data_IF_789425918803
#
_entry.id   IF_789425918803
#
_cell.length_a   1.000
_cell.length_b   1.000
_cell.length_c   1.000
_cell.angle_alpha   90.00
_cell.angle_beta   90.00
_cell.angle_gamma   90.00
#
_symmetry.space_group_name_H-M   'P 1'
#
loop_
_entity.id
_entity.type
_entity.pdbx_description
1 polymer ?
#
# COMPACT_ATOMS: atom_id res chain seq x y z
N UNK A 1 -11.05 18.08 44.44
CA UNK A 1 -10.10 19.15 44.41
C UNK A 1 -9.01 18.80 43.89
N UNK A 2 -8.57 19.39 43.19
CA UNK A 2 -8.00 20.37 42.91
C UNK A 2 -6.26 20.97 42.86
N UNK A 3 -5.16 21.15 42.38
CA UNK A 3 -5.26 21.70 41.18
C UNK A 3 -4.41 21.47 39.94
N UNK A 4 -3.95 21.41 38.99
CA UNK A 4 -3.67 22.43 37.70
C UNK A 4 -2.44 23.60 38.50
N UNK A 5 -1.21 23.28 37.74
CA UNK A 5 -0.60 23.45 36.90
C UNK A 5 0.81 23.54 36.70
N UNK A 6 1.90 23.68 35.58
CA UNK A 6 1.76 24.63 34.64
C UNK A 6 2.86 23.55 33.30
N UNK A 7 3.28 25.24 32.77
CA UNK A 7 4.33 24.74 31.17
C UNK A 7 5.85 24.28 32.51
N UNK A 8 6.44 24.04 30.97
CA UNK A 8 7.71 24.24 29.75
C UNK A 8 7.77 23.63 28.68
N UNK A 9 7.84 24.30 27.49
CA UNK A 9 8.59 24.22 25.92
C UNK A 9 10.24 23.93 26.84
N UNK A 10 10.65 23.31 25.38
CA UNK A 10 11.05 23.52 24.01
C UNK A 10 12.43 22.15 23.47
N UNK A 11 12.18 22.79 21.83
CA UNK A 11 13.57 22.23 21.10
C UNK A 11 14.18 20.75 22.13
N UNK A 12 14.39 19.95 20.40
CA UNK A 12 15.67 19.05 20.62
C UNK A 12 15.73 18.98 18.95
N UNK A 13 17.29 18.92 19.50
CA UNK A 13 17.68 18.93 17.79
C UNK A 13 17.80 17.56 17.12
N UNK A 14 18.05 17.58 15.88
CA UNK A 14 17.76 15.85 14.94
C UNK A 14 19.08 15.08 15.54
N UNK A 15 20.23 15.72 16.14
CA UNK A 15 21.36 15.16 16.56
C UNK A 15 21.43 13.60 17.61
N UNK A 16 20.48 13.42 17.53
CA UNK A 16 20.39 11.84 18.90
C UNK A 16 20.49 10.65 18.42
N UNK A 17 19.98 10.25 17.04
CA UNK A 17 20.48 9.21 16.40
C UNK A 17 22.25 8.65 16.26
N UNK A 18 21.86 7.42 16.83
CA UNK A 18 23.24 6.57 17.08
C UNK A 18 23.29 5.48 16.25
N UNK A 19 24.11 5.25 15.41
CA UNK A 19 24.20 3.47 14.65
C UNK A 19 24.72 2.47 15.10
N UNK A 20 24.25 1.61 14.97
CA UNK A 20 25.30 0.45 15.78
C UNK A 20 25.82 -0.63 14.91
N UNK A 21 26.20 -1.58 14.93
CA UNK A 21 27.23 -2.64 14.23
C UNK A 21 27.39 -3.62 15.55
N UNK A 22 27.03 -4.95 14.65
CA UNK A 22 26.71 -6.03 15.60
C UNK A 22 27.72 -7.36 14.55
N UNK A 23 29.12 -7.78 15.20
CA UNK A 23 29.57 -9.03 14.51
C UNK A 23 28.56 -9.91 15.14
N UNK A 24 28.29 -11.09 14.36
CA UNK A 24 27.05 -11.88 14.00
C UNK A 24 27.53 -13.15 14.53
N UNK A 25 27.58 -13.52 16.03
CA UNK A 25 28.14 -14.67 16.54
C UNK A 25 27.00 -15.70 16.79
N UNK A 26 26.65 -17.05 16.58
CA UNK A 26 25.77 -17.98 15.76
C UNK A 26 25.65 -18.35 17.86
N UNK A 27 24.30 -17.77 18.45
CA UNK A 27 23.94 -18.41 19.69
C UNK A 27 24.72 -17.81 20.65
N UNK A 28 24.09 -17.29 21.66
CA UNK A 28 24.87 -16.85 22.90
C UNK A 28 24.91 -17.85 24.01
N UNK A 29 25.52 -19.24 23.98
CA UNK A 29 25.63 -19.96 24.86
C UNK A 29 26.19 -19.13 26.21
N UNK A 30 25.06 -18.93 27.57
CA UNK A 30 25.70 -18.34 28.59
C UNK A 30 26.38 -18.81 29.27
N UNK A 31 27.63 -18.94 28.96
CA UNK A 31 28.51 -20.15 29.94
C UNK A 31 28.37 -19.48 31.18
N UNK A 32 29.23 -20.05 32.71
CA UNK A 32 28.74 -19.44 33.80
C UNK A 32 30.23 -18.40 33.82
N UNK A 33 31.55 -18.61 32.74
CA UNK A 33 32.21 -17.26 33.36
C UNK A 33 31.35 -16.22 32.07
N UNK A 34 30.82 -16.01 32.00
CA UNK A 34 29.76 -14.79 31.00
C UNK A 34 29.02 -14.41 32.10
N UNK A 35 28.64 -15.02 32.95
CA UNK A 35 27.55 -14.67 34.30
C UNK A 35 28.60 -14.31 35.20
N UNK A 36 30.03 -14.62 35.60
CA UNK A 36 30.58 -14.41 36.73
C UNK A 36 31.09 -13.09 36.17
N UNK A 37 31.73 -12.79 35.08
CA UNK A 37 32.48 -11.91 34.43
C UNK A 37 31.63 -10.42 34.56
N UNK A 38 30.12 -10.62 34.31
CA UNK A 38 28.76 -9.45 34.76
C UNK A 38 28.27 -9.31 36.07
N UNK A 39 29.11 -10.05 36.89
CA UNK A 39 28.96 -9.83 38.69
C UNK A 39 28.93 -8.38 39.27
N UNK A 40 27.91 -7.98 39.32
CA UNK A 40 27.65 -5.98 39.55
C UNK A 40 27.61 -5.28 38.64
N UNK A 41 27.56 -6.01 37.13
CA UNK A 41 27.19 -5.13 36.07
C UNK A 41 26.11 -5.83 35.34
N UNK A 42 24.71 -5.85 35.66
CA UNK A 42 23.49 -5.92 35.30
C UNK A 42 23.27 -4.90 34.04
N UNK A 43 23.33 -3.91 34.16
CA UNK A 43 22.41 -3.14 33.63
C UNK A 43 23.79 -3.12 32.09
N UNK A 44 24.77 -3.65 32.18
CA UNK A 44 25.95 -3.79 30.98
C UNK A 44 25.43 -5.21 30.95
N UNK A 45 24.89 -6.04 31.03
CA UNK A 45 24.91 -7.44 31.00
C UNK A 45 23.74 -7.48 29.96
N UNK A 46 22.65 -6.48 30.35
CA UNK A 46 21.19 -6.28 29.24
C UNK A 46 21.37 -6.17 28.57
N UNK A 47 22.27 -4.80 28.50
CA UNK A 47 22.24 -3.51 26.90
C UNK A 47 23.34 -4.89 26.03
N UNK A 48 24.38 -5.22 26.49
CA UNK A 48 25.06 -6.13 25.43
C UNK A 48 24.11 -7.54 24.87
N UNK A 49 23.90 -8.44 26.20
CA UNK A 49 23.01 -9.65 25.73
C UNK A 49 21.89 -8.83 24.80
N UNK A 50 20.86 -8.09 24.82
CA UNK A 50 19.98 -7.20 23.91
C UNK A 50 20.99 -6.90 22.61
N UNK A 51 21.82 -6.22 22.38
CA UNK A 51 22.44 -5.54 21.45
C UNK A 51 22.91 -6.78 20.47
N UNK A 52 24.12 -7.95 20.69
CA UNK A 52 24.31 -9.21 20.23
C UNK A 52 23.24 -10.11 19.86
N UNK A 53 22.17 -9.92 20.28
CA UNK A 53 20.87 -10.42 19.27
C UNK A 53 20.15 -9.67 18.60
N UNK A 54 20.52 -8.65 18.14
CA UNK A 54 20.03 -7.74 17.69
C UNK A 54 20.66 -8.02 15.38
N UNK A 55 19.86 -8.12 14.16
CA UNK A 55 20.74 -8.50 13.26
C UNK A 55 21.77 -6.92 12.78
N UNK A 56 22.11 -7.63 12.15
CA UNK A 56 23.75 -6.53 11.67
C UNK A 56 23.17 -5.31 11.10
N UNK A 57 23.97 -4.45 11.64
CA UNK A 57 23.58 -2.54 11.00
C UNK A 57 22.49 -1.92 11.86
N UNK A 58 22.04 -2.76 12.96
CA UNK A 58 20.83 -2.25 13.20
C UNK A 58 20.61 -1.26 14.11
N UNK A 59 20.07 -0.06 14.16
CA UNK A 59 19.91 1.28 14.35
C UNK A 59 18.73 1.46 15.93
N UNK A 60 18.78 2.79 16.59
CA UNK A 60 18.16 2.57 17.57
C UNK A 60 18.51 4.16 18.06
N UNK A 61 16.80 5.17 18.39
CA UNK A 61 16.84 6.23 19.27
C UNK A 61 17.21 5.63 20.64
N UNK A 62 18.36 6.20 21.24
CA UNK A 62 18.42 6.36 22.87
C UNK A 62 17.82 6.46 23.47
N UNK A 63 16.47 7.49 23.56
CA UNK A 63 15.80 7.73 24.36
C UNK A 63 14.33 6.37 24.66
N UNK A 64 14.39 5.62 23.13
CA UNK A 64 13.92 3.57 22.81
C UNK A 64 14.20 3.12 23.71
N UNK A 65 15.55 3.06 23.51
CA UNK A 65 16.58 2.14 24.52
C UNK A 65 16.84 1.71 25.53
N UNK A 66 16.54 3.43 26.16
CA UNK A 66 16.28 3.65 27.83
C UNK A 66 15.10 3.08 28.59
N UNK A 67 14.03 3.17 27.70
CA UNK A 67 12.66 2.14 27.92
C UNK A 67 12.40 0.86 27.39
N UNK A 68 13.07 0.50 26.29
CA UNK A 68 12.88 -1.15 26.39
C UNK A 68 13.97 -1.88 27.84
N UNK A 69 15.00 -1.27 28.15
CA UNK A 69 15.68 -1.88 28.98
C UNK A 69 15.55 -1.55 30.37
N UNK A 70 14.53 -0.75 30.76
CA UNK A 70 13.84 -0.01 32.21
C UNK A 70 14.85 0.33 32.46
N UNK A 71 16.10 1.23 32.16
CA UNK A 71 17.36 2.20 32.09
C UNK A 71 17.15 3.45 32.29
N UNK A 72 17.82 4.35 33.51
CA UNK A 72 17.92 5.55 33.34
C UNK A 72 19.40 6.31 32.81
N UNK A 73 19.36 7.12 32.46
CA UNK A 73 20.79 7.97 32.08
C UNK A 73 21.91 7.50 32.26
N UNK A 74 21.90 7.55 33.96
CA UNK A 74 23.12 7.12 34.45
C UNK A 74 23.52 5.56 34.28
N UNK A 75 22.37 4.80 34.26
CA UNK A 75 22.79 3.52 34.47
C UNK A 75 23.00 3.49 32.68
N UNK A 76 22.84 4.01 31.95
CA UNK A 76 23.11 3.86 30.44
C UNK A 76 24.81 4.32 29.96
N UNK A 77 25.11 5.53 30.89
CA UNK A 77 26.06 5.90 31.10
C UNK A 77 27.31 5.29 31.39
N UNK A 78 26.81 4.39 32.82
CA UNK A 78 27.89 3.53 33.42
C UNK A 78 27.88 2.06 32.72
N UNK A 79 27.00 1.25 31.70
CA UNK A 79 26.76 0.38 31.36
C UNK A 79 27.81 0.58 29.71
N UNK A 80 27.61 1.61 28.77
CA UNK A 80 28.29 2.03 28.15
C UNK A 80 29.99 2.08 28.59
N UNK A 81 30.39 2.58 29.45
CA UNK A 81 31.72 2.69 29.88
C UNK A 81 32.23 1.58 30.41
N UNK A 82 31.19 0.44 31.05
CA UNK A 82 31.57 -0.79 31.84
C UNK A 82 31.87 -1.65 30.53
N UNK A 83 30.92 -1.56 29.84
CA UNK A 83 31.23 -2.59 28.29
C UNK A 83 32.51 -1.90 27.48
N UNK A 84 33.19 -0.66 27.20
CA UNK A 84 33.78 -0.21 26.67
C UNK A 84 35.34 -0.96 27.31
N UNK A 85 35.11 -0.75 28.67
CA UNK A 85 36.33 -1.07 29.61
C UNK A 85 36.65 -2.56 29.89
N UNK A 86 35.35 -3.27 29.25
CA UNK A 86 35.71 -4.81 28.92
C UNK A 86 36.10 -4.84 28.03
N UNK A 87 36.37 -4.38 26.83
CA UNK A 87 36.24 -4.85 24.83
C UNK A 87 35.18 -5.46 24.40
N UNK A 88 33.86 -4.82 24.62
CA UNK A 88 33.01 -5.59 24.55
C UNK A 88 32.06 -4.79 23.52
N UNK A 89 32.86 -3.21 23.70
CA UNK A 89 31.99 -1.98 22.74
C UNK A 89 33.46 -1.36 22.89
N UNK A 90 33.42 -0.84 21.04
CA UNK A 90 34.16 0.64 20.76
C UNK A 90 33.01 1.44 20.06
N UNK A 91 32.99 2.82 20.43
CA UNK A 91 32.05 4.03 20.03
C UNK A 91 32.86 5.04 18.94
N UNK A 92 33.05 4.15 17.57
CA UNK A 92 33.85 5.38 16.88
C UNK A 92 33.16 6.63 16.18
N UNK A 93 33.64 7.50 16.11
CA UNK A 93 33.10 8.46 15.57
C UNK A 93 33.04 8.85 14.04
N UNK A 94 31.79 8.68 13.33
CA UNK A 94 31.80 8.49 12.21
C UNK A 94 31.86 9.40 11.58
N UNK A 95 32.26 9.84 10.63
CA UNK A 95 32.88 10.73 9.49
C UNK A 95 31.91 10.60 7.94
N UNK A 96 31.77 11.97 7.27
CA UNK A 96 30.99 12.17 6.16
C UNK A 96 31.99 11.93 4.87
N UNK A 97 31.95 11.74 3.51
CA UNK A 97 33.10 11.71 2.69
C UNK A 97 33.18 13.03 2.72
N UNK A 98 33.24 14.40 3.29
CA UNK A 98 33.70 15.57 3.42
C UNK A 98 34.45 15.77 4.44
N UNK A 99 34.92 14.57 5.72
CA UNK A 99 35.27 14.91 6.32
C UNK A 99 35.13 15.17 7.92
N UNK A 100 33.29 15.70 8.27
CA UNK A 100 32.47 16.39 9.08
C UNK A 100 32.18 15.24 9.76
N UNK A 101 32.03 15.25 10.94
CA UNK A 101 31.52 14.34 11.65
C UNK A 101 30.06 14.35 11.94
N UNK A 102 29.48 13.17 11.42
CA UNK A 102 27.93 13.14 11.70
C UNK A 102 27.39 12.88 13.15
N UNK A 103 28.69 11.76 13.89
CA UNK A 103 27.89 11.46 15.06
C UNK A 103 28.59 9.96 15.33
N UNK A 104 28.19 9.43 16.35
CA UNK A 104 28.60 8.30 17.11
C UNK A 104 28.29 7.19 17.17
N UNK A 105 28.84 6.35 16.00
CA UNK A 105 28.69 4.57 16.32
C UNK A 105 28.61 4.05 17.24
N UNK A 106 27.91 2.60 17.70
CA UNK A 106 28.02 1.45 18.59
C UNK A 106 28.96 0.12 18.04
N UNK A 107 29.90 -0.08 18.20
CA UNK A 107 30.08 -1.64 17.93
C UNK A 107 30.42 -2.59 18.89
N UNK A 108 29.28 -3.65 19.06
CA UNK A 108 29.40 -4.75 20.17
C UNK A 108 29.66 -5.90 19.36
N UNK A 109 31.01 -6.11 20.24
CA UNK A 109 31.79 -7.52 19.69
C UNK A 109 31.03 -8.70 20.57
N UNK A 110 31.30 -9.79 19.91
CA UNK A 110 31.34 -11.48 20.38
C UNK A 110 31.93 -11.43 21.94
N UNK A 111 31.59 -12.08 22.80
CA UNK A 111 32.90 -12.92 23.90
C UNK A 111 33.86 -12.99 23.50
N UNK A 112 33.97 -14.08 21.92
CA UNK A 112 35.02 -14.23 21.62
C UNK A 112 35.87 -13.74 20.91
N UNK A 113 35.84 -12.06 20.50
CA UNK A 113 36.00 -10.87 19.56
C UNK A 113 36.15 -9.75 20.90
N UNK A 114 36.22 -10.04 21.66
CA UNK A 114 36.88 -8.96 22.69
C UNK A 114 38.08 -8.40 22.36
N UNK A 115 38.06 -7.41 22.51
CA UNK A 115 39.69 -6.44 22.02
C UNK A 115 40.35 -6.25 22.95
N UNK A 116 41.70 -6.79 23.51
CA UNK A 116 42.19 -7.04 24.68
C UNK A 116 42.76 -5.40 24.75
N UNK A 117 41.98 -4.36 25.48
CA UNK A 117 41.88 -3.36 26.01
C UNK A 117 43.78 -2.97 26.98
N UNK A 118 44.90 -3.63 26.36
CA UNK A 118 46.10 -3.23 27.12
C UNK A 118 46.43 -1.88 27.16
N UNK A 119 46.69 -0.72 28.12
CA UNK A 119 46.80 0.43 28.39
C UNK A 119 47.34 1.12 29.29
N UNK A 120 48.66 0.97 29.86
CA UNK A 120 49.54 1.84 30.56
C UNK A 120 50.71 1.90 29.84
N UNK A 121 51.74 3.44 29.53
CA UNK A 121 52.89 3.31 29.22
C UNK A 121 54.18 3.75 29.97
N UNK A 122 54.69 2.52 30.51
CA UNK A 122 56.13 2.77 30.77
C UNK A 122 56.90 1.36 30.50
N UNK A 123 57.69 1.47 29.52
CA UNK A 123 59.24 1.36 29.45
C UNK A 123 59.60 1.54 27.90
N UNK A 124 61.04 1.93 28.10
CA UNK A 124 61.97 1.80 26.62
C UNK A 124 62.12 0.45 26.12
N UNK A 125 62.46 -0.24 25.43
CA UNK A 125 64.02 0.26 24.61
C UNK A 125 64.62 -0.20 23.29
N UNK A 126 64.76 0.32 22.04
CA UNK A 126 65.35 0.24 20.86
C UNK A 126 65.70 -1.28 20.73
N UNK A 127 65.35 -2.12 19.44
CA UNK A 127 66.63 -2.30 18.48
C UNK A 127 66.44 -1.65 16.84
N UNK A 128 67.69 -1.90 16.58
CA UNK A 128 67.66 -1.01 15.20
C UNK A 128 67.28 -1.81 13.56
N UNK A 129 66.78 -1.00 12.97
CA UNK A 129 67.32 -1.51 11.66
C UNK A 129 67.61 -2.24 10.83
N UNK A 130 67.17 -2.67 9.31
CA UNK A 130 67.88 -3.35 8.07
C UNK A 130 66.59 -3.38 7.47
N UNK A 131 66.55 -2.60 6.41
CA UNK A 131 67.69 -2.30 5.03
C UNK A 131 67.39 -3.67 4.03
N UNK A 132 67.27 -2.59 2.12
CA UNK A 132 68.16 -3.23 1.36
C UNK A 132 66.49 -4.62 0.85
N UNK A 133 66.45 -3.27 -1.01
CA UNK A 133 66.26 -3.86 -1.99
C UNK A 133 65.14 -4.85 -2.36
N UNK A 134 64.40 -4.42 -3.58
CA UNK A 134 65.07 -4.15 -5.21
C UNK A 134 64.86 -5.15 -5.50
N UNK A 135 63.91 -5.32 -6.88
CA UNK A 135 64.15 -6.08 -7.84
C UNK A 135 63.18 -5.69 -8.71
N UNK A 136 63.93 -4.98 -10.14
CA UNK A 136 62.78 -4.74 -11.32
C UNK A 136 63.15 -5.52 -12.30
N UNK A 137 61.96 -5.68 -13.10
CA UNK A 137 61.77 -6.25 -14.63
C UNK A 137 60.51 -5.98 -15.25
N UNK A 138 59.74 -5.45 -15.99
CA UNK A 138 60.25 -5.69 -17.36
C UNK A 138 60.51 -7.19 -18.27
N UNK A 139 59.86 -7.14 -19.19
CA UNK A 139 59.20 -6.63 -20.73
C UNK A 139 58.38 -6.74 -21.45
N UNK A 140 57.61 -6.04 -22.50
CA UNK A 140 57.00 -6.16 -23.68
C UNK A 140 56.00 -7.31 -23.84
N UNK A 141 55.09 -6.83 -24.05
CA UNK A 141 54.15 -6.36 -25.57
C UNK A 141 53.55 -7.02 -26.45
N UNK A 142 52.49 -6.87 -26.59
CA UNK A 142 52.23 -7.12 -28.21
C UNK A 142 50.69 -6.43 -28.46
N UNK A 143 50.61 -5.56 -29.83
CA UNK A 143 48.98 -5.54 -30.23
C UNK A 143 49.07 -6.59 -31.29
N UNK A 144 47.78 -6.29 -31.72
CA UNK A 144 46.78 -6.36 -32.58
C UNK A 144 45.50 -6.85 -32.65
N UNK A 145 44.50 -6.61 -33.30
CA UNK A 145 43.68 -5.19 -34.26
C UNK A 145 42.73 -6.31 -35.25
N UNK A 146 41.56 -5.37 -35.50
CA UNK A 146 40.77 -5.96 -36.84
C UNK A 146 40.04 -6.88 -36.16
N UNK A 147 38.65 -6.07 -36.08
CA UNK A 147 37.39 -6.36 -37.22
C UNK A 147 36.53 -7.63 -37.58
N UNK A 148 35.49 -7.38 -37.76
CA UNK A 148 34.57 -6.93 -38.08
C UNK A 148 33.18 -7.46 -38.51
N UNK A 149 31.46 -7.40 -38.31
CA UNK A 149 30.55 -7.46 -38.71
C UNK A 149 28.98 -6.77 -38.26
N UNK A 150 27.94 -6.68 -39.49
CA UNK A 150 26.87 -5.93 -38.84
C UNK A 150 25.45 -6.63 -39.87
N UNK A 151 25.00 -6.74 -39.04
CA UNK A 151 23.60 -7.14 -39.72
C UNK A 151 22.30 -6.33 -39.87
N UNK A 152 21.46 -6.17 -40.72
CA UNK A 152 20.50 -5.02 -41.49
C UNK A 152 19.16 -5.52 -41.35
N UNK A 153 18.22 -5.03 -40.58
CA UNK A 153 17.00 -4.71 -40.83
C UNK A 153 16.39 -5.50 -42.06
N UNK A 154 15.01 -5.79 -41.79
CA UNK A 154 14.17 -5.10 -42.96
C UNK A 154 12.68 -4.56 -42.51
N UNK A 155 12.56 -3.28 -43.35
CA UNK A 155 11.55 -2.37 -42.41
C UNK A 155 10.37 -2.63 -43.69
N UNK A 156 8.38 -2.45 -43.20
CA UNK A 156 8.14 -2.45 -43.91
C UNK A 156 6.35 -1.37 -43.43
N UNK A 157 6.52 -0.34 -44.76
CA UNK A 157 5.65 0.67 -44.17
C UNK A 157 4.08 0.05 -44.63
N UNK A 158 2.86 0.82 -44.53
CA UNK A 158 2.86 2.38 -44.53
C UNK A 158 1.22 2.68 -44.48
N UNK A 159 -0.05 3.07 -43.47
CA UNK A 159 -1.09 3.97 -44.11
C UNK A 159 -1.12 5.14 -43.18
N UNK A 160 -1.88 6.53 -43.65
CA UNK A 160 -1.99 7.80 -43.16
C UNK A 160 -3.76 8.10 -43.78
N UNK A 161 -4.50 8.99 -43.85
CA UNK A 161 -4.60 9.64 -41.79
C UNK A 161 -5.56 9.33 -41.62
N UNK A 162 -6.88 10.06 -40.95
CA UNK A 162 -6.83 11.68 -40.22
C UNK A 162 -7.06 12.34 -39.61
N UNK A 163 -6.29 12.88 -38.41
CA UNK A 163 -7.15 14.18 -38.35
C UNK A 163 -6.13 14.84 -37.03
N UNK A 164 -5.87 16.38 -37.59
CA UNK A 164 -4.81 17.73 -36.70
C UNK A 164 -5.84 17.98 -35.60
N UNK A 165 -5.38 17.84 -34.51
CA UNK A 165 -5.01 19.42 -33.80
C UNK A 165 -4.71 19.25 -32.40
N UNK A 166 -4.02 20.04 -31.89
CA UNK A 166 -3.04 20.61 -30.55
C UNK A 166 -2.41 19.53 -29.14
N UNK A 167 -1.54 20.00 -28.67
CA UNK A 167 -1.13 19.46 -27.59
C UNK A 167 0.05 18.84 -27.59
N UNK A 168 1.24 19.43 -27.20
CA UNK A 168 3.00 18.29 -27.09
C UNK A 168 2.96 17.84 -26.10
N UNK A 169 1.94 16.61 -25.84
CA UNK A 169 2.08 15.45 -24.32
C UNK A 169 2.77 14.13 -25.29
N UNK A 170 3.27 13.80 -26.26
CA UNK A 170 3.24 12.94 -26.98
C UNK A 170 4.98 12.58 -26.51
N UNK A 171 5.84 13.79 -25.84
CA UNK A 171 7.51 14.25 -26.03
C UNK A 171 7.25 13.54 -24.04
N UNK A 172 6.72 13.37 -23.26
CA UNK A 172 7.11 13.01 -21.69
C UNK A 172 6.52 11.35 -22.11
N UNK A 173 5.10 11.02 -22.96
CA UNK A 173 4.42 9.86 -22.49
C UNK A 173 5.02 8.61 -23.29
N UNK A 174 6.48 9.12 -24.10
CA UNK A 174 6.80 8.35 -24.59
C UNK A 174 8.47 7.85 -24.12
N UNK A 175 9.11 8.63 -23.17
CA UNK A 175 10.13 8.55 -22.28
C UNK A 175 9.71 7.59 -20.95
N UNK A 176 8.28 7.85 -20.52
CA UNK A 176 7.96 7.16 -19.55
C UNK A 176 7.72 5.33 -19.95
N UNK A 177 7.59 5.39 -21.35
CA UNK A 177 7.92 3.64 -21.57
C UNK A 177 8.99 3.24 -22.39
N UNK A 178 9.82 3.98 -22.48
CA UNK A 178 11.01 3.64 -22.52
C UNK A 178 11.62 3.44 -21.01
N UNK A 179 11.66 4.41 -20.24
CA UNK A 179 11.94 4.15 -18.60
C UNK A 179 11.70 2.97 -17.89
N UNK A 180 10.32 2.29 -18.27
CA UNK A 180 10.30 1.28 -18.25
C UNK A 180 10.48 -0.06 -18.69
N UNK A 181 11.44 0.34 -19.51
CA UNK A 181 11.72 -0.95 -20.35
C UNK A 181 13.70 -1.40 -20.21
N UNK A 182 13.96 -0.29 -19.37
CA UNK A 182 15.21 -0.60 -19.58
C UNK A 182 15.92 -0.32 -17.93
N UNK A 183 15.43 -1.07 -16.80
CA UNK A 183 15.68 -0.70 -15.53
C UNK A 183 16.57 -2.56 -14.80
N UNK A 184 17.11 -2.96 -15.60
CA UNK A 184 18.12 -4.46 -15.15
C UNK A 184 19.38 -3.39 -14.29
N UNK A 185 19.23 -4.69 -13.50
CA UNK A 185 21.25 -4.67 -12.73
C UNK A 185 21.74 -2.88 -12.37
N UNK A 186 20.56 -2.64 -10.95
CA UNK A 186 20.95 -1.90 -9.92
C UNK A 186 19.98 -1.41 -9.22
N UNK A 187 20.32 -2.00 -7.99
CA UNK A 187 19.47 -1.40 -6.57
C UNK A 187 20.06 -0.37 -5.97
N UNK A 188 19.83 0.54 -6.18
CA UNK A 188 19.64 2.16 -5.59
C UNK A 188 19.08 1.95 -4.01
N UNK A 189 19.95 1.95 -3.08
CA UNK A 189 19.29 2.16 -1.68
C UNK A 189 18.58 2.88 -1.26
N UNK A 190 17.52 3.27 -1.58
CA UNK A 190 16.32 3.75 -0.82
C UNK A 190 16.42 4.64 0.00
N UNK A 191 16.36 6.33 0.52
CA UNK A 191 16.94 6.69 1.22
C UNK A 191 15.44 6.58 2.88
N UNK A 192 15.80 6.97 3.49
CA UNK A 192 14.41 7.42 5.02
C UNK A 192 14.09 8.93 4.30
N UNK A 193 15.17 9.55 3.88
CA UNK A 193 14.13 11.08 3.02
C UNK A 193 13.35 10.50 1.95
N UNK A 194 13.84 10.22 0.87
CA UNK A 194 12.94 9.34 0.12
C UNK A 194 11.65 8.92 0.53
N UNK A 195 11.43 7.99 1.48
CA UNK A 195 10.94 7.56 1.73
C UNK A 195 9.64 8.61 2.85
N UNK A 196 9.85 9.15 3.63
CA UNK A 196 9.46 10.61 3.69
C UNK A 196 8.91 11.48 2.65
N UNK A 197 9.46 12.01 2.03
CA UNK A 197 8.96 12.45 0.60
C UNK A 197 7.87 11.70 -0.02
N UNK A 198 7.79 10.43 0.12
CA UNK A 198 6.42 9.56 -0.80
C UNK A 198 5.70 9.45 0.37
N UNK A 199 5.76 9.45 1.71
CA UNK A 199 5.01 9.94 2.89
C UNK A 199 3.95 11.00 2.74
N UNK A 200 5.02 12.24 2.61
CA UNK A 200 4.43 13.80 3.06
C UNK A 200 3.82 13.85 1.54
N UNK A 201 4.42 13.58 0.38
CA UNK A 201 3.78 13.72 -1.12
C UNK A 201 2.35 13.30 -1.30
N UNK A 202 2.36 12.18 -0.82
CA UNK A 202 0.89 11.49 -1.26
C UNK A 202 0.26 11.97 -0.29
N UNK A 203 0.68 12.18 1.26
CA UNK A 203 -0.62 12.85 2.51
C UNK A 203 -1.07 14.28 1.66
N UNK A 204 -0.21 14.86 1.40
CA UNK A 204 -0.45 16.43 0.95
C UNK A 204 -1.17 16.50 -0.28
N UNK A 205 -1.80 15.28 -1.36
CA UNK A 205 -2.88 14.94 -1.84
C UNK A 205 -4.47 14.61 -1.72
N UNK A 206 -4.46 14.54 -0.05
CA UNK A 206 -5.86 13.92 0.80
C UNK A 206 -5.53 15.17 1.75
N UNK A 207 -5.92 16.31 1.65
CA UNK A 207 -6.49 17.40 2.36
C UNK A 207 -7.72 17.04 3.56
N UNK A 208 -7.82 17.89 5.08
CA UNK A 208 -8.46 17.08 5.84
C UNK A 208 -7.69 16.01 6.89
N UNK A 209 -8.80 15.47 7.35
CA UNK A 209 -8.41 14.57 8.62
C UNK A 209 -7.78 12.83 7.70
N UNK A 210 -7.00 12.68 8.19
CA UNK A 210 -5.98 11.50 7.81
C UNK A 210 -6.77 10.61 8.51
N UNK A 211 -7.04 9.30 8.32
CA UNK A 211 -7.93 8.22 9.21
C UNK A 211 -6.92 7.02 8.89
N UNK A 212 -6.10 6.68 9.64
CA UNK A 212 -5.05 5.61 9.01
C UNK A 212 -5.44 4.17 9.85
N UNK A 213 -5.31 2.77 8.72
CA UNK A 213 -5.26 1.63 9.75
C UNK A 213 -4.48 1.21 9.30
N UNK A 214 -3.61 0.75 10.10
CA UNK A 214 -2.29 -0.73 10.20
C UNK A 214 -2.91 -1.78 10.49
N UNK A 215 -2.37 -3.16 10.11
CA UNK A 215 -2.68 -4.76 9.73
C UNK A 215 -1.13 -5.06 9.61
N UNK A 216 -0.77 -6.39 10.13
CA UNK A 216 -0.12 -7.24 10.20
C UNK A 216 -0.32 -7.75 8.75
N UNK A 217 0.82 -7.49 7.62
CA UNK A 217 1.48 -7.90 6.44
C UNK A 217 1.32 -9.34 6.26
N UNK A 218 2.05 -9.63 7.37
CA UNK A 218 2.57 -11.34 7.36
C UNK A 218 1.27 -12.23 7.57
N UNK A 219 1.26 -13.50 7.22
CA UNK A 219 0.27 -14.85 7.00
C UNK A 219 -0.12 -14.85 8.25
N UNK A 220 0.76 -14.55 9.95
CA UNK A 220 -0.14 -14.85 11.16
C UNK A 220 -1.54 -13.98 11.47
N UNK A 221 -1.53 -12.86 10.54
CA UNK A 221 -2.32 -11.67 10.87
C UNK A 221 -2.73 -11.37 12.58
N UNK A 222 -1.63 -11.08 13.36
CA UNK A 222 -1.67 -10.51 14.70
C UNK A 222 -2.39 -9.64 15.03
N UNK A 223 -3.42 -9.74 15.80
CA UNK A 223 -4.24 -9.11 15.87
C UNK A 223 -3.91 -7.51 17.07
N UNK A 224 -2.52 -8.11 17.34
CA UNK A 224 -2.17 -6.55 18.56
C UNK A 224 -1.18 -5.51 17.22
N UNK A 225 -1.18 -5.64 15.96
CA UNK A 225 -0.83 -4.63 14.68
C UNK A 225 -2.38 -4.45 14.15
N UNK A 226 -3.42 -4.76 14.52
CA UNK A 226 -4.78 -4.09 13.88
C UNK A 226 -4.93 -3.24 14.63
N UNK A 227 -4.58 -1.53 14.03
CA UNK A 227 -4.87 -0.94 15.14
C UNK A 227 -4.97 0.65 13.91
N UNK A 228 -6.16 1.43 14.41
CA UNK A 228 -6.80 2.68 13.44
C UNK A 228 -6.14 3.93 14.19
N UNK A 229 -5.84 4.75 13.73
CA UNK A 229 -5.08 6.00 14.04
C UNK A 229 -6.23 7.18 13.57
N UNK A 230 -5.93 8.42 13.96
CA UNK A 230 -6.48 9.71 13.53
C UNK A 230 -5.02 10.56 13.58
N UNK A 231 -5.33 11.37 12.47
CA UNK A 231 -3.87 12.12 12.12
C UNK A 231 -2.46 11.08 11.96
N UNK A 232 -1.79 11.65 11.44
CA UNK A 232 -0.34 10.91 11.48
C UNK A 232 0.53 11.19 12.52
N UNK A 233 1.09 10.15 13.22
CA UNK A 233 2.13 9.70 14.22
C UNK A 233 3.26 8.87 13.99
N UNK A 234 3.78 8.94 14.38
CA UNK A 234 5.61 8.12 14.49
C UNK A 234 4.92 6.91 14.77
N UNK A 235 3.57 5.96 15.58
CA UNK A 235 3.54 4.72 16.16
C UNK A 235 3.14 4.44 14.76
N UNK A 236 2.79 5.16 13.27
CA UNK A 236 2.62 4.83 12.21
C UNK A 236 4.24 3.96 11.92
N UNK A 237 5.14 4.29 11.85
CA UNK A 237 6.73 4.20 11.85
C UNK A 237 6.85 2.91 12.74
N UNK A 238 6.41 3.08 13.56
CA UNK A 238 7.08 1.79 14.64
C UNK A 238 6.01 0.82 14.22
N UNK A 239 4.86 0.69 13.75
CA UNK A 239 4.09 -0.27 13.57
C UNK A 239 4.33 -0.92 12.54
N UNK A 240 5.12 0.00 11.41
CA UNK A 240 4.99 -0.67 10.08
C UNK A 240 6.77 -1.48 10.54
N UNK A 241 7.77 -1.05 11.33
CA UNK A 241 8.68 -1.69 11.63
C UNK A 241 8.75 -3.38 11.97
N UNK A 242 7.33 -2.95 12.92
CA UNK A 242 6.79 -4.30 13.73
C UNK A 242 6.19 -5.27 12.66
N UNK A 243 5.97 -5.05 11.36
CA UNK A 243 5.42 -5.92 10.25
C UNK A 243 4.15 -5.73 9.51
N UNK A 244 3.35 -4.82 10.09
CA UNK A 244 2.14 -4.13 9.76
C UNK A 244 2.34 -2.54 7.96
N UNK A 245 1.54 -3.85 7.42
CA UNK A 245 1.16 -2.38 6.40
C UNK A 245 0.28 -1.43 6.75
N UNK A 246 0.30 -0.40 6.29
CA UNK A 246 -0.12 1.07 6.86
C UNK A 246 -1.08 1.37 5.63
N UNK A 247 -1.84 1.60 5.76
CA UNK A 247 -2.97 2.16 4.80
C UNK A 247 -4.10 3.58 5.65
N UNK A 248 -4.27 4.45 4.69
CA UNK A 248 -5.11 5.34 4.40
C UNK A 248 -7.09 5.16 3.79
N UNK A 249 -7.68 5.24 5.00
CA UNK A 249 -8.82 5.66 4.36
C UNK A 249 -9.33 6.57 3.75
N UNK A 250 -9.21 6.27 2.26
CA UNK A 250 -8.85 7.20 1.32
C UNK A 250 -9.93 8.72 1.70
N UNK A 251 -11.46 7.86 1.70
CA UNK A 251 -11.89 9.20 1.89
C UNK A 251 -12.55 10.02 3.54
N UNK A 252 -12.75 11.51 3.89
CA UNK A 252 -12.71 11.89 5.40
C UNK A 252 -13.37 10.83 5.84
N UNK A 253 -12.79 10.75 7.13
CA UNK A 253 -13.68 10.59 8.36
C UNK A 253 -13.83 11.90 9.25
N UNK A 254 -14.99 11.43 10.10
CA UNK A 254 -15.28 12.40 11.76
C UNK A 254 -14.35 12.16 12.31
N UNK A 255 -13.28 11.50 12.70
CA UNK A 255 -12.53 10.93 13.63
C UNK A 255 -12.77 10.38 14.55
N UNK A 256 -14.01 9.62 14.68
CA UNK A 256 -14.65 8.76 15.48
C UNK A 256 -14.60 7.06 14.98
N UNK A 257 -14.11 6.98 13.99
CA UNK A 257 -13.83 5.76 13.52
C UNK A 257 -13.48 5.40 11.97
N UNK A 258 -14.05 4.36 11.28
CA UNK A 258 -13.83 3.81 9.76
C UNK A 258 -14.95 2.96 9.03
N UNK A 259 -16.09 3.30 9.87
CA UNK A 259 -17.62 2.39 9.42
C UNK A 259 -17.88 3.68 7.99
N UNK A 260 -18.92 3.14 7.14
CA UNK A 260 -20.03 3.94 6.20
C UNK A 260 -20.24 5.74 6.65
N UNK A 261 -20.83 5.25 7.96
CA UNK A 261 -21.38 5.61 8.99
C UNK A 261 -20.31 7.51 9.84
N UNK A 262 -18.92 6.77 9.55
CA UNK A 262 -18.11 7.66 9.62
C UNK A 262 -17.50 8.06 8.49
N UNK A 263 -18.12 8.23 7.41
CA UNK A 263 -17.50 9.08 6.41
C UNK A 263 -18.06 10.38 5.76
N UNK A 264 -17.12 11.25 6.16
CA UNK A 264 -18.23 12.84 5.54
C UNK A 264 -17.79 13.53 4.37
N UNK A 265 -16.45 13.08 3.71
CA UNK A 265 -16.54 13.56 2.41
C UNK A 265 -15.94 12.75 1.35
N UNK A 266 -15.69 12.93 -0.17
CA UNK A 266 -15.27 11.84 -0.57
C UNK A 266 -14.21 12.60 -1.30
N UNK A 267 -12.82 11.99 -0.81
CA UNK A 267 -11.60 13.11 -1.61
C UNK A 267 -11.23 12.50 -2.87
N UNK A 268 -11.03 11.17 -3.20
CA UNK A 268 -10.41 10.71 -4.45
C UNK A 268 -11.42 9.35 -4.98
N UNK A 269 -12.28 9.12 -5.84
CA UNK A 269 -12.35 7.98 -6.57
C UNK A 269 -10.55 7.24 -7.25
N UNK A 270 -11.29 5.64 -7.21
CA UNK A 270 -9.62 4.99 -7.25
C UNK A 270 -9.63 3.48 -7.76
N UNK A 271 -8.46 2.92 -8.52
CA UNK A 271 -8.39 1.53 -8.81
C UNK A 271 -7.35 0.37 -8.09
N UNK A 272 -7.87 -0.51 -7.68
CA UNK A 272 -6.70 -0.95 -7.01
C UNK A 272 -6.57 -2.28 -8.30
N UNK A 273 -5.47 -2.06 -9.09
CA UNK A 273 -5.00 -3.50 -10.13
C UNK A 273 -4.35 -4.73 -9.80
N UNK A 274 -5.36 -5.63 -9.49
CA UNK A 274 -4.54 -6.71 -8.94
C UNK A 274 -4.17 -7.77 -9.63
N UNK A 275 -3.09 -7.33 -10.55
CA UNK A 275 -2.39 -8.01 -11.23
C UNK A 275 -2.89 -7.00 -13.38
N UNK A 276 -3.75 -6.48 -13.11
CA UNK A 276 -4.22 -5.67 -14.49
C UNK A 276 -3.05 -4.72 -14.49
N UNK A 277 -3.24 -4.44 -15.94
CA UNK A 277 -2.31 -3.44 -16.80
C UNK A 277 -2.93 -1.75 -16.54
N UNK A 278 -1.40 -1.40 -16.05
CA UNK A 278 -1.40 -0.27 -15.59
C UNK A 278 -1.55 0.97 -17.12
N UNK A 279 -1.05 0.70 -18.22
CA UNK A 279 -1.52 1.40 -19.52
C UNK A 279 -2.54 2.12 -19.89
N UNK A 280 -4.11 1.15 -19.76
CA UNK A 280 -5.02 1.30 -20.14
C UNK A 280 -5.55 2.90 -19.08
N UNK A 281 -5.20 2.69 -17.86
CA UNK A 281 -5.36 3.42 -16.87
C UNK A 281 -4.73 4.86 -17.18
N UNK A 282 -3.83 4.30 -17.32
CA UNK A 282 -2.87 6.19 -17.64
C UNK A 282 -3.47 6.98 -18.77
N UNK A 283 -3.92 6.34 -19.98
CA UNK A 283 -4.73 7.25 -21.00
C UNK A 283 -6.00 7.81 -20.16
N UNK A 284 -6.38 7.81 -19.28
CA UNK A 284 -7.62 8.17 -17.96
C UNK A 284 -7.09 9.33 -17.30
N UNK A 285 -5.61 9.62 -17.46
CA UNK A 285 -5.04 10.82 -16.64
C UNK A 285 -5.21 10.51 -15.05
N UNK A 286 -4.64 9.61 -13.96
CA UNK A 286 -4.79 9.69 -13.09
C UNK A 286 -3.92 10.77 -12.48
N UNK A 287 -4.73 11.48 -11.41
CA UNK A 287 -3.77 12.20 -10.36
C UNK A 287 -2.58 12.47 -10.03
N UNK A 288 -2.52 10.27 -9.82
CA UNK A 288 -1.99 9.99 -9.10
C UNK A 288 -1.61 8.35 -9.11
N UNK A 289 -0.91 7.40 -9.32
CA UNK A 289 -0.19 6.22 -9.26
C UNK A 289 0.80 5.81 -8.15
N UNK A 290 0.23 5.37 -7.53
CA UNK A 290 1.04 4.25 -6.71
C UNK A 290 1.77 2.89 -6.74
N UNK A 291 2.97 1.98 -6.54
CA UNK A 291 3.08 0.92 -7.07
C UNK A 291 3.13 0.61 -5.50
N UNK A 292 2.03 -0.53 -5.13
CA UNK A 292 1.62 -1.05 -3.63
C UNK A 292 2.33 -1.95 -3.26
N UNK A 293 3.01 -2.78 -4.25
CA UNK A 293 4.00 -4.12 -4.62
C UNK A 293 4.11 -4.15 -5.99
N UNK A 294 5.38 -5.14 -6.16
CA UNK A 294 6.18 -5.18 -7.16
C UNK A 294 4.95 -4.99 -8.40
N UNK A 295 5.05 -4.45 -9.62
CA UNK A 295 4.17 -4.87 -10.31
C UNK A 295 2.54 -4.76 -10.54
N UNK A 296 2.05 -3.77 -9.10
CA UNK A 296 1.49 -4.02 -8.64
C UNK A 296 0.37 -2.17 -8.57
N UNK A 297 -0.41 -1.62 -8.87
CA UNK A 297 -0.34 -0.22 -8.69
C UNK A 297 -2.35 0.22 -8.34
N UNK A 298 -2.01 1.27 -7.19
CA UNK A 298 -3.26 2.01 -6.93
C UNK A 298 -2.86 3.22 -7.79
N UNK A 299 -4.25 3.56 -8.83
CA UNK A 299 -4.63 5.11 -9.56
C UNK A 299 -5.69 5.45 -8.78
N UNK A 300 -5.54 6.82 -8.65
CA UNK A 300 -6.74 7.90 -7.83
C UNK A 300 -6.93 8.83 -8.55
N UNK A 301 -7.80 9.07 -9.09
CA UNK A 301 -8.38 10.66 -9.35
C UNK A 301 -8.95 11.43 -8.34
N UNK A 302 -8.32 12.62 -7.53
CA UNK A 302 -9.33 13.65 -6.93
C UNK A 302 -10.16 14.35 -7.42
N UNK A 303 -11.14 14.26 -6.28
CA UNK A 303 -12.62 14.89 -6.68
C UNK A 303 -12.59 16.31 -5.37
N UNK A 304 -13.77 17.03 -5.66
CA UNK A 304 -14.02 17.95 -4.52
C UNK A 304 -15.49 18.35 -4.15
N UNK A 305 -16.59 17.96 -4.99
CA UNK A 305 -17.94 17.69 -4.76
C UNK A 305 -18.98 17.00 -4.80
N UNK A 306 -17.85 15.56 -4.81
CA UNK A 306 -18.22 14.20 -4.82
C UNK A 306 -20.09 13.44 -3.93
N UNK A 307 -20.89 13.08 -4.26
CA UNK A 307 -21.65 12.49 -3.42
C UNK A 307 -21.37 11.03 -3.15
N UNK A 308 -21.34 10.99 -1.51
CA UNK A 308 -21.45 9.53 -0.78
C UNK A 308 -22.07 8.46 -1.38
N UNK A 309 -23.54 8.64 -1.96
CA UNK A 309 -23.99 7.52 -2.80
C UNK A 309 -24.11 6.86 -4.05
N UNK A 310 -23.26 8.18 -4.66
CA UNK A 310 -22.77 7.65 -6.08
C UNK A 310 -21.11 6.91 -6.01
N UNK A 311 -20.48 7.08 -4.93
CA UNK A 311 -19.17 6.81 -4.87
C UNK A 311 -18.98 4.72 -4.80
N UNK A 312 -20.10 4.12 -4.54
CA UNK A 312 -20.34 2.57 -4.70
C UNK A 312 -20.44 2.43 -6.66
N UNK A 313 -20.79 2.97 -6.91
CA UNK A 313 -21.79 2.79 -8.53
C UNK A 313 -20.49 3.14 -9.41
N UNK A 314 -19.44 4.81 -9.26
CA UNK A 314 -18.28 5.17 -9.51
C UNK A 314 -17.34 3.96 -9.51
N UNK A 315 -17.10 3.26 -8.28
CA UNK A 315 -15.96 2.20 -8.05
C UNK A 315 -15.91 1.22 -8.65
N UNK A 316 -16.91 0.98 -8.46
CA UNK A 316 -17.73 -0.68 -9.15
C UNK A 316 -17.29 -0.13 -11.34
N UNK A 317 -17.75 0.80 -11.42
CA UNK A 317 -17.24 1.16 -13.32
C UNK A 317 -15.59 1.33 -13.42
N UNK A 318 -14.85 1.87 -12.58
CA UNK A 318 -13.57 1.85 -12.58
C UNK A 318 -13.11 0.08 -12.61
N UNK A 319 -13.75 -0.58 -11.76
CA UNK A 319 -13.14 -1.77 -11.60
C UNK A 319 -13.51 -2.66 -12.85
N UNK A 320 -14.59 -2.89 -13.10
CA UNK A 320 -15.04 -3.28 -14.24
C UNK A 320 -14.71 -2.90 -15.46
N UNK A 321 -14.42 -1.59 -15.50
CA UNK A 321 -13.36 -0.96 -16.95
C UNK A 321 -11.68 -1.17 -17.12
N UNK A 322 -11.18 -1.20 -15.95
CA UNK A 322 -9.92 -2.05 -16.03
C UNK A 322 -9.28 -2.67 -15.08
N UNK A 323 -10.46 -3.72 -14.64
CA UNK A 323 -10.10 -5.18 -14.43
C UNK A 323 -9.62 -4.67 -13.10
N UNK A 324 -9.86 -3.78 -12.36
CA UNK A 324 -9.64 -3.67 -10.70
C UNK A 324 -10.35 -4.51 -9.77
N UNK A 325 -9.85 -4.41 -8.48
CA UNK A 325 -10.42 -5.74 -7.89
C UNK A 325 -12.04 -5.41 -7.27
N UNK A 326 -12.97 -5.72 -7.54
CA UNK A 326 -14.09 -5.87 -7.79
C UNK A 326 -15.10 -5.20 -6.04
N UNK A 327 -13.94 -6.15 -5.18
CA UNK A 327 -14.71 -5.84 -3.87
C UNK A 327 -13.59 -3.68 -3.22
N UNK A 328 -12.94 -3.39 -4.11
CA UNK A 328 -12.59 -1.73 -3.60
C UNK A 328 -13.70 -0.97 -4.33
N UNK A 329 -14.79 -1.17 -3.74
CA UNK A 329 -15.98 -0.30 -3.50
C UNK A 329 -16.43 0.41 -2.29
N UNK A 330 -16.44 -0.19 -1.52
CA UNK A 330 -16.94 0.99 -0.33
C UNK A 330 -16.17 1.93 0.62
N UNK A 331 -17.25 3.15 0.79
CA UNK A 331 -16.57 4.61 1.47
C UNK A 331 -15.33 4.59 2.17
N UNK A 332 -15.42 3.42 3.09
CA UNK A 332 -14.59 3.20 4.21
C UNK A 332 -13.15 2.44 3.80
N UNK A 333 -13.04 2.31 2.40
CA UNK A 333 -11.86 1.51 2.04
C UNK A 333 -10.55 2.11 2.33
N UNK A 334 -9.49 1.31 2.57
CA UNK A 334 -8.05 1.95 3.36
C UNK A 334 -7.05 1.29 1.95
N UNK A 335 -6.53 2.06 1.31
CA UNK A 335 -5.44 1.86 0.35
C UNK A 335 -4.02 2.04 0.90
N UNK A 336 -3.11 1.47 0.27
CA UNK A 336 -2.00 1.22 1.02
C UNK A 336 -1.03 2.52 0.55
N UNK A 337 -0.44 2.94 1.59
CA UNK A 337 0.27 4.44 1.73
C UNK A 337 1.79 4.40 1.36
N UNK A 338 2.30 5.17 0.56
CA UNK A 338 3.69 4.81 -0.28
C UNK A 338 4.24 5.65 0.95
N UNK A 339 5.86 4.74 0.64
CA UNK A 339 7.05 5.56 1.65
C UNK A 339 7.12 5.19 2.96
N UNK A 340 5.80 3.42 3.05
CA UNK A 340 6.29 2.28 3.70
C UNK A 340 6.46 0.80 3.20
N UNK A 341 7.21 0.14 4.20
CA UNK A 341 7.18 -1.18 3.65
C UNK A 341 6.15 -2.24 3.31
N UNK A 342 6.17 -2.57 2.54
CA UNK A 342 5.21 -3.63 2.09
C UNK A 342 5.78 -5.05 2.85
N UNK A 343 5.76 -6.12 3.59
CA UNK A 343 5.97 -6.94 4.31
C UNK A 343 5.50 -8.12 3.95
N UNK A 344 4.42 -8.45 2.85
CA UNK A 344 3.86 -9.82 2.57
C UNK A 344 4.73 -10.90 1.36
N UNK A 345 5.86 -11.24 1.93
CA UNK A 345 6.64 -11.83 1.40
C UNK A 345 7.89 -10.89 0.96
N UNK A 346 8.63 -11.15 0.05
CA UNK A 346 10.16 -9.79 -0.02
C UNK A 346 9.50 -8.47 0.24
N UNK A 347 10.49 -7.80 1.20
CA UNK A 347 9.99 -6.84 1.26
C UNK A 347 10.26 -5.56 -0.16
N UNK A 348 9.38 -4.87 -0.19
CA UNK A 348 8.98 -3.84 -1.16
C UNK A 348 8.43 -2.34 -0.70
N UNK A 349 9.49 -1.36 -1.10
CA UNK A 349 8.80 0.25 -0.78
C UNK A 349 7.92 0.74 -1.92
N UNK A 350 6.56 0.55 -1.11
CA UNK A 350 5.61 1.61 -1.86
C UNK A 350 5.82 2.75 -2.16
N UNK A 351 5.45 2.94 -3.56
CA UNK A 351 6.30 3.84 -4.06
C UNK A 351 5.04 4.71 -4.91
N UNK A 352 5.06 6.62 -5.30
CA UNK A 352 4.40 7.12 -5.86
C UNK A 352 5.30 6.57 -7.67
N UNK A 353 4.41 6.41 -8.37
CA UNK A 353 4.87 6.12 -9.78
C UNK A 353 4.83 7.22 -10.67
N UNK A 354 3.85 7.83 -10.56
CA UNK A 354 2.99 9.16 -11.21
C UNK A 354 2.13 10.26 -10.65
N UNK A 355 2.96 11.73 -10.35
CA UNK A 355 1.95 12.45 -9.86
C UNK A 355 1.93 13.40 -11.13
N UNK A 356 0.55 14.45 -10.73
CA UNK A 356 0.21 15.13 -11.44
C UNK A 356 -0.55 16.35 -10.67
N UNK A 357 -0.41 17.75 -11.15
CA UNK A 357 -1.33 18.46 -10.72
C UNK A 357 -1.84 19.20 -10.75
N UNK A 358 -2.61 18.69 -12.20
CA UNK A 358 -4.13 18.96 -12.55
C UNK A 358 -5.06 19.24 -11.38
N UNK A 359 -5.85 19.72 -11.52
CA UNK A 359 -6.79 20.35 -10.30
C UNK A 359 -8.05 18.85 -10.01
N UNK A 360 -8.17 18.96 -8.85
CA UNK A 360 -9.63 18.41 -8.25
C UNK A 360 -10.63 17.92 -9.45
N UNK A 361 -11.44 16.43 -10.10
CA UNK A 361 -12.60 16.87 -10.82
C UNK A 361 -13.25 17.23 -9.72
N UNK A 362 -14.46 17.92 -11.04
CA UNK A 362 -16.12 18.04 -10.07
C UNK A 362 -16.85 16.65 -10.96
N UNK A 363 -17.68 16.36 -9.93
CA UNK A 363 -18.51 15.01 -10.23
C UNK A 363 -19.35 15.23 -11.66
N UNK A 364 -19.40 16.39 -11.85
CA UNK A 364 -19.46 16.16 -13.45
C UNK A 364 -18.72 15.76 -14.44
N UNK A 365 -17.42 16.26 -13.80
CA UNK A 365 -16.40 15.88 -15.04
C UNK A 365 -15.90 14.39 -14.74
N UNK A 366 -16.21 13.93 -13.51
CA UNK A 366 -16.10 12.40 -13.18
C UNK A 366 -17.19 11.57 -14.21
N UNK A 367 -18.64 11.91 -14.22
CA UNK A 367 -19.63 11.34 -14.99
C UNK A 367 -19.21 11.83 -16.55
N UNK A 368 -18.64 12.47 -16.96
CA UNK A 368 -17.71 12.73 -18.41
C UNK A 368 -16.69 11.93 -18.39
N UNK A 369 -15.72 11.84 -17.83
CA UNK A 369 -14.56 10.91 -18.09
C UNK A 369 -14.78 9.67 -17.73
N UNK A 370 -16.18 9.16 -16.99
CA UNK A 370 -16.24 7.94 -16.46
C UNK A 370 -18.24 7.60 -16.80
N UNK A 371 -18.20 8.04 -17.89
CA UNK A 371 -20.21 8.15 -17.88
C UNK A 371 -20.67 6.56 -17.78
N UNK A 372 -21.56 6.43 -16.58
CA UNK A 372 -21.97 5.30 -15.90
C UNK A 372 -23.01 4.36 -16.98
N UNK A 373 -22.42 2.95 -16.78
CA UNK A 373 -23.06 2.08 -17.83
C UNK A 373 -24.53 2.45 -17.93
N UNK A 374 -25.35 2.55 -18.96
CA UNK A 374 -27.12 3.01 -19.17
C UNK A 374 -27.55 2.05 -17.99
N UNK A 375 -28.17 2.29 -17.13
CA UNK A 375 -29.14 1.20 -16.18
C UNK A 375 -30.41 0.96 -16.90
N UNK A 376 -30.33 -0.07 -16.81
CA UNK A 376 -31.88 -0.40 -17.90
C UNK A 376 -32.71 -0.22 -16.90
N UNK A 377 -33.45 1.35 -17.61
CA UNK A 377 -34.42 1.68 -16.83
C UNK A 377 -35.97 1.06 -16.41
N UNK A 378 -36.04 -0.52 -16.83
CA UNK A 378 -36.98 -1.43 -16.97
C UNK A 378 -37.12 -2.18 -15.82
N UNK A 379 -37.44 -1.73 -14.78
CA UNK A 379 -38.98 -1.93 -14.13
C UNK A 379 -39.49 -0.56 -13.73
N UNK A 380 -40.29 -0.18 -14.34
CA UNK A 380 -41.40 0.89 -13.85
C UNK A 380 -41.83 0.41 -12.66
N UNK A 381 -41.84 1.01 -11.55
CA UNK A 381 -41.76 1.17 -9.97
C UNK A 381 -43.36 -0.14 -9.97
N UNK A 382 -42.78 -1.07 -9.46
CA UNK A 382 -43.96 -2.44 -9.17
C UNK A 382 -44.99 -2.24 -8.47
N UNK A 383 -46.18 -1.61 -9.07
CA UNK A 383 -47.31 -1.80 -8.43
C UNK A 383 -48.00 -2.74 -7.46
N UNK A 384 -47.49 -2.47 -6.08
CA UNK A 384 -48.24 -3.54 -5.47
C UNK A 384 -49.71 -3.17 -4.93
N UNK A 385 -50.29 -3.42 -6.18
CA UNK A 385 -52.06 -3.54 -6.57
C UNK A 385 -52.55 -4.11 -5.17
N UNK A 386 -53.42 -3.50 -3.92
CA UNK A 386 -53.83 -3.82 -3.04
C UNK A 386 -54.74 -4.32 -2.56
N UNK A 387 -55.42 -5.90 -3.29
CA UNK A 387 -56.17 -6.56 -3.44
C UNK A 387 -56.31 -7.81 -3.79
N UNK A 388 -56.46 -8.46 -2.57
CA UNK A 388 -56.49 -10.20 -2.82
C UNK A 388 -56.29 -11.30 -3.49
N UNK A 389 -55.32 -10.69 -4.21
CA UNK A 389 -55.01 -11.87 -5.01
C UNK A 389 -53.51 -12.66 -3.82
N UNK A 390 -54.20 -14.13 -4.36
CA UNK A 390 -53.02 -14.87 -3.76
C UNK A 390 -52.11 -15.13 -4.72
N UNK A 391 -51.09 -14.28 -5.22
CA UNK A 391 -49.86 -14.61 -6.07
C UNK A 391 -49.01 -14.60 -5.47
N UNK A 392 -48.20 -15.33 -4.90
CA UNK A 392 -46.74 -15.15 -4.13
C UNK A 392 -45.86 -15.38 -5.59
N UNK A 393 -45.79 -14.14 -6.25
CA UNK A 393 -44.67 -14.33 -7.41
C UNK A 393 -44.59 -12.50 -7.28
N UNK A 394 -43.85 -12.51 -8.58
CA UNK A 394 -43.73 -11.08 -9.88
C UNK A 394 -44.66 -11.23 -11.06
N UNK A 395 -45.42 -9.74 -11.21
CA UNK A 395 -45.94 -9.78 -12.61
C UNK A 395 -44.51 -9.22 -13.21
N UNK A 396 -45.14 -9.66 -14.57
CA UNK A 396 -44.22 -9.16 -15.82
C UNK A 396 -43.07 -10.06 -16.10
N UNK A 397 -42.54 -9.78 -17.47
CA UNK A 397 -41.07 -10.29 -17.96
C UNK A 397 -40.27 -9.43 -18.92
N UNK A 398 -39.48 -9.79 -18.89
CA UNK A 398 -38.71 -9.23 -20.44
C UNK A 398 -38.92 -9.80 -21.69
N UNK A 399 -38.45 -9.04 -22.66
CA UNK A 399 -38.58 -9.21 -24.03
C UNK A 399 -37.72 -10.91 -24.26
N UNK A 400 -38.34 -11.55 -25.41
CA UNK A 400 -38.09 -13.15 -25.51
C UNK A 400 -38.92 -13.79 -24.84
N UNK A 401 -39.27 -13.44 -23.23
CA UNK A 401 -39.18 -14.21 -22.10
C UNK A 401 -40.80 -14.21 -21.69
N UNK A 402 -41.74 -13.41 -22.52
CA UNK A 402 -43.20 -12.70 -22.13
C UNK A 402 -43.87 -13.62 -22.08
N UNK A 403 -44.42 -14.43 -23.32
CA UNK A 403 -45.17 -15.38 -23.82
C UNK A 403 -45.17 -16.72 -23.09
N UNK A 404 -43.52 -17.25 -22.78
CA UNK A 404 -43.68 -18.52 -22.16
C UNK A 404 -43.64 -18.16 -20.20
N UNK A 405 -43.21 -16.69 -20.09
CA UNK A 405 -43.31 -16.37 -18.27
C UNK A 405 -45.30 -16.49 -18.40
N UNK A 406 -46.15 -15.64 -19.33
CA UNK A 406 -47.29 -16.16 -19.18
C UNK A 406 -47.96 -17.24 -18.98
N UNK A 407 -47.86 -18.39 -20.07
CA UNK A 407 -47.99 -19.34 -19.43
C UNK A 407 -47.45 -20.17 -18.70
N UNK A 408 -46.35 -19.39 -18.00
CA UNK A 408 -46.12 -20.61 -16.64
C UNK A 408 -46.69 -19.91 -15.43
N UNK A 409 -46.89 -18.27 -15.54
CA UNK A 409 -48.23 -17.92 -14.49
C UNK A 409 -49.55 -18.68 -14.87
N UNK A 410 -49.81 -18.42 -15.65
CA UNK A 410 -51.22 -19.07 -15.89
C UNK A 410 -51.54 -20.47 -15.74
N UNK A 411 -50.03 -21.26 -15.84
CA UNK A 411 -50.31 -22.69 -15.88
C UNK A 411 -50.29 -22.93 -13.88
N UNK A 412 -49.45 -21.81 -13.17
CA UNK A 412 -49.66 -21.90 -11.61
C UNK A 412 -50.89 -21.62 -11.26
N UNK A 413 -51.70 -20.87 -11.58
CA UNK A 413 -52.54 -20.48 -11.19
C UNK A 413 -53.99 -21.83 -11.81
N UNK A 414 -53.60 -22.53 -12.72
CA UNK A 414 -54.54 -23.62 -13.16
C UNK A 414 -54.76 -24.63 -11.91
N UNK A 415 -53.17 -24.84 -11.45
CA UNK A 415 -52.77 -26.00 -11.01
C UNK A 415 -53.00 -25.56 -9.75
N UNK A 416 -53.32 -24.56 -9.16
CA UNK A 416 -53.81 -24.53 -7.48
C UNK A 416 -55.19 -23.93 -7.72
N UNK A 417 -56.29 -24.75 -8.73
CA UNK A 417 -57.10 -24.95 -9.02
C UNK A 417 -58.37 -23.42 -8.93
N UNK A 418 -57.13 -22.03 -9.72
CA UNK A 418 -58.06 -20.56 -9.30
C UNK A 418 -58.98 -20.54 -10.31
N UNK A 419 -60.11 -19.77 -10.28
CA UNK A 419 -61.29 -19.48 -11.11
C UNK A 419 -60.56 -19.34 -12.11
N UNK A 420 -61.46 -19.28 -13.67
CA UNK A 420 -60.62 -18.81 -14.71
C UNK A 420 -60.94 -18.22 -15.01
N UNK A 421 -62.31 -16.78 -14.74
CA UNK A 421 -62.16 -15.54 -14.53
C UNK A 421 -60.68 -14.91 -13.79
N UNK A 422 -60.57 -15.43 -13.04
CA UNK A 422 -59.58 -14.66 -12.05
C UNK A 422 -58.28 -14.78 -12.75
N UNK A 423 -57.98 -15.71 -13.31
CA UNK A 423 -57.32 -16.08 -14.37
C UNK A 423 -57.01 -15.65 -15.43
N UNK A 424 -57.73 -15.23 -16.37
CA UNK A 424 -57.97 -13.91 -17.30
C UNK A 424 -57.98 -12.81 -16.69
N UNK A 425 -58.25 -12.45 -15.33
CA UNK A 425 -57.82 -10.68 -14.85
C UNK A 425 -56.52 -10.70 -14.38
N UNK A 426 -55.85 -11.63 -13.64
CA UNK A 426 -54.82 -11.57 -13.38
C UNK A 426 -53.25 -12.18 -14.93
N UNK A 427 -54.04 -12.29 -15.59
CA UNK A 427 -53.33 -12.35 -16.83
C UNK A 427 -52.90 -11.42 -17.53
N UNK A 428 -54.62 -10.41 -17.43
CA UNK A 428 -53.94 -9.07 -18.16
C UNK A 428 -53.32 -8.04 -17.29
N UNK A 429 -53.31 -8.22 -15.87
CA UNK A 429 -52.27 -7.51 -15.23
C UNK A 429 -50.77 -7.85 -15.27
N UNK A 430 -50.65 -8.94 -15.76
CA UNK A 430 -48.99 -9.65 -16.11
C UNK A 430 -48.25 -9.54 -16.75
N UNK A 431 -49.51 -9.41 -18.42
CA UNK A 431 -49.19 -9.02 -19.55
C UNK A 431 -48.89 -7.53 -19.71
N UNK A 432 -49.89 -6.64 -18.75
CA UNK A 432 -49.37 -5.09 -18.76
C UNK A 432 -48.57 -4.88 -17.94
N UNK A 433 -47.54 -5.28 -17.11
CA UNK A 433 -46.39 -5.51 -16.43
C UNK A 433 -45.18 -5.86 -17.48
N UNK A 434 -45.09 -6.34 -18.53
CA UNK A 434 -44.05 -7.19 -19.46
C UNK A 434 -43.53 -5.89 -19.87
N UNK A 435 -42.08 -6.39 -20.65
CA UNK A 435 -41.21 -5.44 -21.65
C UNK A 435 -41.30 -5.87 -22.73
N UNK A 436 -41.47 -5.25 -24.20
CA UNK A 436 -42.73 -4.08 -23.69
C UNK A 436 -44.03 -4.73 -23.27
N UNK A 437 -45.54 -4.04 -23.15
CA UNK A 437 -46.43 -4.67 -22.67
C UNK A 437 -46.71 -5.85 -23.48
N UNK A 438 -47.61 -7.13 -23.28
CA UNK A 438 -48.08 -8.17 -24.02
C UNK A 438 -48.95 -7.48 -24.48
N UNK A 439 -49.35 -7.54 -26.07
CA UNK A 439 -50.53 -7.43 -26.85
C UNK A 439 -52.01 -8.30 -26.30
N UNK A 440 -52.87 -7.32 -25.63
CA UNK A 440 -54.07 -7.78 -25.88
C UNK A 440 -53.98 -9.76 -26.88
N UNK A 441 -54.04 -9.57 -28.16
CA UNK A 441 -54.24 -10.51 -28.98
C UNK A 441 -53.02 -11.88 -28.44
N UNK A 442 -52.24 -11.62 -28.47
CA UNK A 442 -51.24 -12.37 -27.40
C UNK A 442 -51.41 -13.30 -26.07
N UNK A 443 -52.02 -12.27 -25.32
CA UNK A 443 -52.51 -12.63 -24.18
C UNK A 443 -53.66 -13.31 -24.47
N UNK A 444 -54.93 -13.33 -25.17
CA UNK A 444 -56.22 -13.98 -25.53
C UNK A 444 -55.20 -15.43 -26.35
N UNK A 445 -54.20 -15.25 -26.93
CA UNK A 445 -53.82 -17.03 -27.87
C UNK A 445 -53.27 -17.81 -26.45
N UNK A 446 -52.14 -17.10 -25.60
CA UNK A 446 -51.69 -17.69 -24.58
C UNK A 446 -52.33 -18.52 -23.74
N UNK A 447 -53.94 -17.54 -23.14
CA UNK A 447 -55.09 -18.17 -22.35
C UNK A 447 -56.13 -19.04 -22.91
N UNK A 448 -55.81 -18.76 -24.62
CA UNK A 448 -56.34 -19.79 -25.30
C UNK A 448 -55.56 -21.34 -25.36
N UNK A 449 -54.49 -20.85 -25.48
CA UNK A 449 -53.86 -22.51 -25.21
C UNK A 449 -53.48 -23.25 -23.88
N UNK A 450 -53.55 -22.19 -22.55
CA UNK A 450 -53.51 -23.00 -21.76
C UNK A 450 -55.02 -23.65 -20.67
N UNK A 451 -55.93 -22.88 -21.53
CA UNK A 451 -57.35 -23.27 -21.41
C UNK A 451 -57.60 -25.15 -21.97
N UNK A 452 -56.48 -25.51 -22.84
CA UNK A 452 -56.30 -26.95 -22.96
C UNK A 452 -55.85 -27.63 -21.85
N UNK A 453 -55.75 -27.29 -20.83
CA UNK A 453 -55.19 -28.14 -19.60
C UNK A 453 -56.14 -27.88 -18.62
N UNK A 454 -57.42 -26.98 -18.45
CA UNK A 454 -58.68 -27.32 -17.58
C UNK A 454 -59.37 -28.74 -17.53
#
# INVERSE_FOLDING_TARGET
MTQATEKINQTTSISEFRHAQTKATHGVLLSAEIVQFFVGKTDAFHLWSFAITQPEFWQFRKTHMLKVLGMGERKWRKALSQLSAMGLLEIPFRRDSKGKMIGKSYVFHGWNERMCLTTNPEDSESVKGKDLNHVENEERSNKNNNDSEACILPSSENCTDLFTSKGDVRGEMAQLSATLSTSSECSEEVTDDEMKSYRQRFLDRFPGLHTFQAFDDSKEKRKSLAKIFHGYAFALEEMNWCGAGVFLTVNETDGKGRKRENIVNVRAIFVDLDCSPLEPVLTYEPHLVVESSPTRFHAYWFVQDFPLEAFTDIQKLLADMFGGDPVVHDLSRVMRVPGFWHQKGDPFMSRIVLESHVAPLTHLDVVRKFPPKPKDLWSAKRESCASGSNYIGSYGAPEGNRNSGLMRFVGGAIQRRTEWAVIEQEAQKWAAACSPPLPDREVKTVLKSARRYL
#
